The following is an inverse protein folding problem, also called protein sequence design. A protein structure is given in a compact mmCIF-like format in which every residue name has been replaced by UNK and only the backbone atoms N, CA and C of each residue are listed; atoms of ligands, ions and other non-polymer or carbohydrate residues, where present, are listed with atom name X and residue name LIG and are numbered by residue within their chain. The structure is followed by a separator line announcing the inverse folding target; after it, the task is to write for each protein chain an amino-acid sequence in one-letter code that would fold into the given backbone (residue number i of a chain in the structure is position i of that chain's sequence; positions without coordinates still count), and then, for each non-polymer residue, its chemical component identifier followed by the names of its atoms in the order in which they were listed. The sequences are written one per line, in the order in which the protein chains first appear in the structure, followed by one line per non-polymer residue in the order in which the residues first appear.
data_IF_547562585813
#
_entry.id   IF_547562585813
#
_cell.length_a   1.000
_cell.length_b   1.000
_cell.length_c   1.000
_cell.angle_alpha   90.00
_cell.angle_beta   90.00
_cell.angle_gamma   90.00
#
_symmetry.space_group_name_H-M   'P 1'
#
loop_
_entity.id
_entity.type
_entity.pdbx_description
1 polymer ?
#
# COMPACT_ATOMS: atom_id res chain seq x y z
N UNK A 1 52.67 29.22 -33.81
CA UNK A 1 52.65 27.71 -34.44
C UNK A 1 51.43 27.58 -35.55
N UNK A 2 52.06 28.64 -36.72
CA UNK A 2 52.31 27.79 -37.50
C UNK A 2 51.48 26.67 -38.63
N UNK A 3 50.56 26.85 -39.43
CA UNK A 3 50.93 26.55 -40.75
C UNK A 3 50.46 25.15 -40.98
N UNK A 4 50.15 24.49 -42.22
CA UNK A 4 49.50 24.81 -43.54
C UNK A 4 49.02 24.21 -44.40
N UNK A 5 48.11 24.68 -45.38
CA UNK A 5 47.57 23.71 -46.48
C UNK A 5 48.81 23.52 -47.55
N UNK A 6 48.62 22.73 -48.62
CA UNK A 6 48.76 21.40 -49.60
C UNK A 6 49.54 21.17 -50.23
N UNK A 7 48.81 19.74 -50.72
CA UNK A 7 49.57 19.54 -52.22
C UNK A 7 50.87 18.45 -52.55
N UNK A 8 50.68 17.25 -52.50
CA UNK A 8 50.64 16.68 -54.31
C UNK A 8 50.53 15.09 -54.36
N UNK A 9 49.99 14.89 -55.85
CA UNK A 9 50.23 13.55 -56.22
C UNK A 9 51.56 13.10 -56.70
N UNK A 10 51.23 11.69 -56.13
CA UNK A 10 51.65 10.94 -57.23
C UNK A 10 51.73 9.69 -58.29
N UNK A 11 52.45 9.71 -59.15
CA UNK A 11 51.75 8.51 -60.15
C UNK A 11 52.68 7.34 -60.12
N UNK A 12 51.93 5.91 -60.20
CA UNK A 12 52.94 4.83 -60.22
C UNK A 12 51.65 4.17 -61.01
N UNK A 13 51.72 3.94 -62.04
CA UNK A 13 52.53 2.71 -63.34
C UNK A 13 52.13 1.51 -62.99
N UNK A 14 51.02 1.28 -63.74
CA UNK A 14 50.70 0.42 -64.87
C UNK A 14 51.16 -1.26 -64.51
N UNK A 15 50.36 -2.13 -64.28
CA UNK A 15 50.54 -3.94 -64.70
C UNK A 15 49.18 -4.26 -65.11
N UNK A 16 49.06 -4.86 -66.80
CA UNK A 16 48.67 -4.76 -67.66
C UNK A 16 48.58 -6.65 -67.64
N UNK A 17 47.84 -7.26 -67.00
CA UNK A 17 47.24 -8.90 -66.69
C UNK A 17 46.29 -8.49 -67.55
N UNK A 18 46.13 -9.27 -68.90
CA UNK A 18 44.40 -9.37 -69.71
C UNK A 18 44.58 -11.01 -69.19
N UNK A 19 42.81 -11.30 -68.26
CA UNK A 19 42.67 -12.80 -68.58
C UNK A 19 41.00 -12.58 -68.19
N UNK A 20 40.40 -12.13 -69.69
CA UNK A 20 38.70 -12.40 -70.41
C UNK A 20 37.99 -14.27 -69.63
N UNK A 21 37.44 -13.40 -68.64
CA UNK A 21 36.51 -14.63 -68.22
C UNK A 21 35.26 -14.36 -68.24
N UNK A 22 34.58 -14.15 -69.64
CA UNK A 22 32.68 -14.11 -69.43
C UNK A 22 32.31 -15.44 -68.61
N UNK A 23 31.76 -14.95 -67.67
CA UNK A 23 31.14 -16.11 -66.87
C UNK A 23 29.54 -15.18 -65.88
N UNK A 24 28.64 -15.07 -66.43
CA UNK A 24 27.13 -15.05 -65.31
C UNK A 24 27.40 -14.19 -64.69
N UNK A 25 26.52 -12.75 -64.70
CA UNK A 25 26.03 -11.82 -63.93
C UNK A 25 24.71 -12.38 -63.59
N UNK A 26 24.75 -13.21 -62.62
CA UNK A 26 23.56 -13.65 -61.63
C UNK A 26 22.92 -12.23 -60.91
N UNK A 27 21.95 -11.95 -61.44
CA UNK A 27 21.14 -10.58 -60.73
C UNK A 27 21.15 -11.38 -58.92
N UNK A 28 21.74 -10.59 -58.13
CA UNK A 28 21.16 -10.71 -56.85
C UNK A 28 20.04 -9.97 -56.80
N UNK A 29 18.73 -10.92 -56.44
CA UNK A 29 17.04 -10.81 -55.95
C UNK A 29 17.48 -9.51 -54.92
N UNK A 30 17.11 -8.33 -54.94
CA UNK A 30 16.90 -8.22 -54.06
C UNK A 30 16.02 -8.36 -52.67
N UNK A 31 17.42 -8.31 -51.35
CA UNK A 31 16.99 -8.86 -50.44
C UNK A 31 15.41 -8.13 -49.80
N UNK A 32 14.55 -9.08 -49.67
CA UNK A 32 12.85 -8.91 -49.31
C UNK A 32 13.46 -7.80 -47.94
N UNK A 33 12.61 -6.52 -48.48
CA UNK A 33 12.45 -5.59 -47.12
C UNK A 33 12.11 -6.01 -45.88
N UNK A 34 13.18 -5.81 -44.73
CA UNK A 34 12.39 -6.23 -43.44
C UNK A 34 10.84 -5.86 -43.48
N UNK A 35 10.42 -7.07 -43.24
CA UNK A 35 9.10 -7.51 -42.83
C UNK A 35 8.85 -6.10 -42.13
N UNK A 36 7.49 -5.38 -42.31
CA UNK A 36 6.73 -4.06 -41.50
C UNK A 36 7.18 -4.82 -40.01
N UNK A 37 7.90 -4.06 -38.90
CA UNK A 37 7.65 -4.38 -37.99
C UNK A 37 6.39 -4.87 -37.40
N UNK A 38 6.23 -5.80 -36.71
CA UNK A 38 4.60 -5.64 -35.87
C UNK A 38 4.42 -4.71 -35.78
N UNK A 39 2.80 -4.57 -35.91
CA UNK A 39 2.63 -3.58 -35.26
C UNK A 39 2.47 -3.16 -34.09
N UNK A 40 2.73 -2.19 -33.01
CA UNK A 40 2.91 -2.47 -31.55
C UNK A 40 1.80 -3.54 -31.04
N UNK A 41 2.29 -4.68 -30.02
CA UNK A 41 0.92 -5.04 -29.82
C UNK A 41 -0.12 -4.34 -28.79
N UNK A 42 -1.22 -4.00 -29.03
CA UNK A 42 -2.08 -3.33 -27.81
C UNK A 42 -1.71 -3.80 -26.62
N UNK A 43 -1.42 -2.42 -25.91
CA UNK A 43 -0.94 -2.44 -24.51
C UNK A 43 -1.89 -3.06 -23.92
N UNK A 44 -1.29 -4.15 -22.74
CA UNK A 44 -2.51 -4.53 -22.25
C UNK A 44 -2.78 -3.81 -20.82
N UNK A 45 -2.48 -2.67 -20.88
CA UNK A 45 -3.03 -1.44 -19.75
C UNK A 45 -4.14 -0.32 -20.45
N UNK A 46 -5.22 -0.54 -20.10
CA UNK A 46 -6.04 0.53 -20.90
C UNK A 46 -6.23 1.81 -20.51
N UNK A 47 -5.58 1.56 -18.95
CA UNK A 47 -5.22 3.05 -18.20
C UNK A 47 -3.66 3.87 -18.47
N UNK A 48 -3.45 4.38 -19.45
CA UNK A 48 -2.06 5.52 -19.49
C UNK A 48 -1.11 5.65 -18.44
N UNK A 49 -1.90 6.37 -17.20
CA UNK A 49 -0.99 6.22 -15.95
C UNK A 49 -0.31 5.57 -15.27
N UNK A 50 -1.14 4.16 -15.33
CA UNK A 50 -1.08 3.30 -14.73
C UNK A 50 0.21 2.53 -15.89
N UNK A 51 -0.16 2.55 -17.47
CA UNK A 51 0.62 1.98 -18.35
C UNK A 51 2.12 2.71 -18.22
N UNK A 52 2.06 4.05 -17.93
CA UNK A 52 3.16 4.70 -17.95
C UNK A 52 4.06 4.43 -16.53
N UNK A 53 3.60 4.22 -15.47
CA UNK A 53 3.95 3.46 -14.08
C UNK A 53 4.74 2.55 -14.27
N UNK A 54 4.19 1.26 -14.76
CA UNK A 54 4.83 -0.01 -15.12
C UNK A 54 6.19 0.33 -16.21
N UNK A 55 5.84 1.07 -16.92
CA UNK A 55 7.09 0.92 -17.72
C UNK A 55 8.36 1.93 -17.11
N UNK A 56 7.93 2.78 -16.26
CA UNK A 56 8.84 3.23 -15.41
C UNK A 56 9.79 2.26 -14.81
N UNK A 57 9.04 1.29 -14.32
CA UNK A 57 9.63 0.92 -13.33
C UNK A 57 10.74 -0.12 -14.10
N UNK A 58 10.01 -0.81 -15.24
CA UNK A 58 10.96 -1.32 -16.19
C UNK A 58 11.86 -0.75 -16.60
N UNK A 59 12.37 0.06 -17.13
CA UNK A 59 13.12 1.27 -17.36
C UNK A 59 12.93 1.14 -19.27
N UNK A 60 11.70 1.15 -19.55
CA UNK A 60 11.37 0.82 -21.05
C UNK A 60 10.35 1.85 -22.12
N UNK A 61 10.81 1.99 -22.88
CA UNK A 61 10.87 3.03 -23.85
C UNK A 61 8.98 3.09 -24.15
N UNK A 62 8.66 4.02 -24.40
CA UNK A 62 6.96 4.12 -24.72
C UNK A 62 6.07 3.30 -25.62
N UNK A 63 7.54 2.81 -27.22
CA UNK A 63 6.58 1.99 -28.12
C UNK A 63 7.28 0.26 -27.37
N UNK A 64 7.95 0.13 -26.95
CA UNK A 64 7.92 -1.30 -26.82
C UNK A 64 7.72 -2.01 -25.79
N UNK A 65 7.20 -3.48 -26.71
CA UNK A 65 5.87 -4.19 -26.18
C UNK A 65 6.17 -4.60 -25.11
N UNK A 66 5.08 -4.67 -24.03
CA UNK A 66 4.86 -5.17 -22.60
C UNK A 66 4.57 -6.64 -23.01
N UNK A 67 5.25 -7.52 -22.88
CA UNK A 67 5.20 -8.46 -22.69
C UNK A 67 4.91 -9.65 -21.38
N UNK A 68 4.54 -10.48 -21.68
CA UNK A 68 4.01 -11.15 -20.26
C UNK A 68 5.01 -11.21 -19.19
N UNK A 69 6.11 -12.19 -19.99
CA UNK A 69 7.37 -12.25 -19.50
C UNK A 69 8.33 -11.08 -18.94
N UNK A 70 8.00 -9.78 -19.67
CA UNK A 70 8.46 -8.74 -18.71
C UNK A 70 7.66 -8.02 -17.66
N UNK A 71 6.00 -8.34 -17.49
CA UNK A 71 5.76 -8.00 -16.62
C UNK A 71 5.81 -9.09 -14.76
N UNK A 72 6.20 -10.20 -15.58
CA UNK A 72 6.65 -10.89 -14.66
C UNK A 72 8.15 -10.31 -13.49
N UNK A 73 8.45 -8.96 -14.39
CA UNK A 73 9.37 -8.88 -13.33
C UNK A 73 9.46 -7.27 -12.41
N UNK A 74 7.70 -7.21 -12.34
CA UNK A 74 7.48 -5.96 -11.55
C UNK A 74 7.21 -7.02 -10.35
N UNK A 75 8.45 -6.08 -9.44
CA UNK A 75 7.82 -6.69 -7.63
C UNK A 75 7.65 -5.79 -6.88
N UNK A 76 8.19 -4.20 -7.50
CA UNK A 76 7.53 -3.15 -6.77
C UNK A 76 6.69 -2.23 -7.82
N UNK A 77 5.52 -1.83 -7.58
CA UNK A 77 5.12 -0.67 -8.58
C UNK A 77 4.82 0.66 -7.37
N UNK A 78 5.15 1.71 -7.80
CA UNK A 78 4.46 3.09 -6.43
C UNK A 78 4.04 4.07 -8.00
N UNK A 79 2.83 4.24 -7.88
CA UNK A 79 2.28 5.34 -8.77
C UNK A 79 1.28 6.70 -7.87
N UNK A 80 1.59 6.93 -6.97
CA UNK A 80 0.90 8.03 -6.40
C UNK A 80 0.39 9.42 -6.78
N UNK A 81 -0.53 9.20 -6.96
CA UNK A 81 -0.95 10.44 -7.66
C UNK A 81 -0.93 10.53 -8.39
N UNK A 82 -1.30 9.50 -9.55
CA UNK A 82 -1.54 9.84 -10.67
C UNK A 82 -2.48 9.61 -11.88
N UNK A 83 -3.39 9.86 -10.63
CA UNK A 83 -5.01 9.49 -11.11
C UNK A 83 -5.46 8.48 -12.05
N UNK A 84 -5.05 7.65 -12.05
CA UNK A 84 -4.76 5.86 -12.18
C UNK A 84 -6.72 5.51 -11.68
N UNK A 85 -7.03 5.11 -12.60
CA UNK A 85 -8.77 4.05 -12.25
C UNK A 85 -8.73 2.74 -12.36
N UNK A 86 -8.00 2.43 -13.58
CA UNK A 86 -8.20 1.38 -14.06
C UNK A 86 -7.21 0.56 -13.45
N UNK A 87 -7.16 -0.22 -12.68
CA UNK A 87 -6.11 -1.60 -12.71
C UNK A 87 -5.84 -2.32 -13.62
N UNK A 88 -6.90 -2.72 -14.92
CA UNK A 88 -6.57 -3.84 -15.83
C UNK A 88 -5.17 -4.43 -16.03
N UNK A 89 -4.48 -5.01 -16.04
CA UNK A 89 -3.29 -5.66 -16.59
C UNK A 89 -2.34 -5.87 -15.27
N UNK A 90 -2.75 -5.63 -14.37
CA UNK A 90 -2.08 -5.86 -12.90
C UNK A 90 -1.86 -7.40 -12.97
N UNK A 91 -2.90 -7.52 -12.92
CA UNK A 91 -3.28 -9.16 -13.18
C UNK A 91 -1.90 -9.80 -13.57
N UNK A 92 -1.21 -9.50 -14.88
CA UNK A 92 -0.30 -10.28 -15.61
C UNK A 92 1.30 -9.83 -14.87
N UNK A 93 1.07 -8.73 -13.72
CA UNK A 93 2.09 -8.94 -12.75
C UNK A 93 2.25 -9.67 -11.50
N UNK A 94 2.43 -10.90 -12.05
CA UNK A 94 2.58 -11.97 -10.78
C UNK A 94 3.52 -12.38 -9.93
N UNK A 95 4.94 -11.62 -9.80
CA UNK A 95 5.49 -10.96 -8.91
C UNK A 95 5.65 -10.01 -7.89
N UNK A 96 4.24 -9.48 -8.35
CA UNK A 96 4.51 -8.08 -7.73
C UNK A 96 3.60 -8.23 -5.84
N UNK A 97 5.00 -7.95 -5.43
CA UNK A 97 4.75 -7.68 -3.63
C UNK A 97 4.92 -6.58 -2.69
N UNK A 98 4.69 -5.51 -3.83
CA UNK A 98 4.65 -4.83 -2.89
C UNK A 98 3.98 -3.17 -4.27
N UNK A 99 2.57 -2.63 -3.72
CA UNK A 99 1.92 -2.29 -4.53
C UNK A 99 1.67 -0.85 -3.89
N UNK A 100 2.21 0.39 -4.42
CA UNK A 100 1.63 2.07 -3.69
C UNK A 100 1.05 2.73 -4.70
N UNK A 101 -0.60 2.92 -4.68
CA UNK A 101 -1.30 3.38 -5.04
C UNK A 101 -1.77 4.81 -4.70
N UNK A 102 -1.97 5.07 -3.11
CA UNK A 102 -2.32 6.56 -2.68
C UNK A 102 -2.96 7.66 -3.83
N UNK A 103 -3.74 8.30 -3.30
CA UNK A 103 -4.22 9.76 -4.25
C UNK A 103 -4.41 9.23 -5.39
N UNK A 104 -5.20 8.20 -5.86
CA UNK A 104 -5.91 8.14 -7.17
C UNK A 104 -6.96 7.70 -7.24
N UNK A 105 -7.50 7.25 -8.42
CA UNK A 105 -9.21 7.13 -8.56
C UNK A 105 -9.64 5.44 -8.84
N UNK A 106 -8.97 4.87 -7.87
CA UNK A 106 -9.35 3.07 -7.72
C UNK A 106 -10.95 3.24 -7.45
N UNK A 107 -11.14 2.36 -7.71
CA UNK A 107 -12.59 1.47 -7.47
C UNK A 107 -12.43 0.02 -7.55
N UNK A 108 -12.35 -0.33 -8.58
CA UNK A 108 -12.26 -1.53 -8.91
C UNK A 108 -10.95 -2.20 -8.43
N UNK A 109 -11.06 -3.25 -7.38
CA UNK A 109 -9.90 -4.26 -7.03
C UNK A 109 -9.84 -5.54 -8.20
N UNK A 110 -10.56 -5.84 -8.82
CA UNK A 110 -10.60 -6.87 -9.50
C UNK A 110 -9.35 -7.88 -10.15
N UNK A 111 -8.87 -6.79 -10.69
CA UNK A 111 -7.33 -7.12 -11.26
C UNK A 111 -6.04 -7.67 -10.30
N UNK A 112 -6.59 -7.15 -9.44
CA UNK A 112 -5.06 -7.60 -7.84
C UNK A 112 -5.69 -9.17 -7.58
N UNK A 113 -6.95 -9.67 -7.96
CA UNK A 113 -7.24 -11.08 -7.29
C UNK A 113 -6.39 -12.24 -7.25
N UNK A 114 -5.47 -12.17 -8.34
CA UNK A 114 -5.18 -13.02 -8.11
C UNK A 114 -3.19 -13.18 -7.90
N UNK A 115 -2.71 -11.91 -7.45
CA UNK A 115 -1.81 -11.85 -7.33
C UNK A 115 -1.03 -12.00 -5.44
N UNK A 116 -0.93 -13.45 -5.84
CA UNK A 116 -0.52 -13.92 -4.58
C UNK A 116 0.53 -13.64 -3.79
N UNK A 117 1.26 -13.14 -4.29
CA UNK A 117 2.81 -12.82 -3.55
C UNK A 117 2.83 -11.54 -2.73
N UNK A 118 1.52 -10.67 -3.05
CA UNK A 118 1.65 -9.16 -2.36
C UNK A 118 1.65 -9.48 -1.13
N UNK A 119 2.93 -8.43 -0.59
CA UNK A 119 2.58 -8.46 1.34
C UNK A 119 2.47 -7.37 1.27
N UNK A 120 2.43 -5.95 0.65
CA UNK A 120 2.33 -4.72 1.17
C UNK A 120 1.16 -4.01 0.01
N UNK A 121 0.40 -3.53 0.55
CA UNK A 121 -0.65 -2.65 -0.41
C UNK A 121 -1.12 -1.47 0.19
N UNK A 122 -0.62 -0.23 -0.27
CA UNK A 122 -1.43 1.00 0.00
C UNK A 122 -2.27 1.37 -1.27
N UNK A 123 -3.67 1.52 -0.80
CA UNK A 123 -4.66 2.36 -1.75
C UNK A 123 -5.52 3.41 -0.86
N UNK A 124 -4.81 4.33 -0.14
CA UNK A 124 -5.29 5.34 0.63
C UNK A 124 -5.54 6.75 -0.37
N UNK A 125 -6.83 7.20 -0.19
CA UNK A 125 -7.22 8.80 -0.21
C UNK A 125 -7.70 7.72 -2.05
N UNK A 126 -8.58 6.76 -2.56
CA UNK A 126 -8.86 6.66 -3.85
C UNK A 126 -10.54 6.28 -3.42
N UNK A 127 -10.86 5.25 -3.89
CA UNK A 127 -12.65 5.21 -4.23
C UNK A 127 -13.10 3.72 -3.86
N UNK A 128 -12.20 2.92 -2.90
CA UNK A 128 -12.39 1.63 -3.22
C UNK A 128 -13.80 1.41 -1.91
N UNK A 129 -14.82 0.60 -2.77
CA UNK A 129 -15.88 0.11 -1.42
C UNK A 129 -16.26 -1.07 -1.37
N UNK A 130 -15.63 -2.14 -2.34
CA UNK A 130 -15.54 -3.55 -2.29
C UNK A 130 -14.17 -4.16 -2.08
N UNK A 131 -13.96 -4.53 -0.99
CA UNK A 131 -13.05 -5.34 -0.25
C UNK A 131 -12.31 -6.65 -0.92
N UNK A 132 -13.84 -7.57 -1.67
CA UNK A 132 -14.39 -8.92 -1.93
C UNK A 132 -12.78 -9.50 -2.61
N UNK A 133 -11.92 -8.81 -3.58
CA UNK A 133 -10.74 -9.28 -4.57
C UNK A 133 -9.69 -9.58 -3.44
N UNK A 134 -9.56 -8.89 -1.93
CA UNK A 134 -8.60 -9.24 -1.31
C UNK A 134 -8.54 -10.03 -0.57
N UNK A 135 -9.91 -10.87 -0.15
CA UNK A 135 -10.27 -12.09 0.86
C UNK A 135 -8.77 -13.18 0.62
N UNK A 136 -8.01 -13.37 -0.40
CA UNK A 136 -7.34 -14.72 -0.33
C UNK A 136 -5.65 -14.25 -0.68
N UNK A 137 -5.54 -12.67 0.34
CA UNK A 137 -4.11 -12.10 0.18
C UNK A 137 -3.33 -12.48 1.22
N UNK A 138 -3.43 -13.92 1.66
CA UNK A 138 -3.27 -14.49 3.34
C UNK A 138 -1.69 -14.14 3.21
N UNK A 139 -0.90 -13.66 2.34
CA UNK A 139 0.78 -13.45 3.08
C UNK A 139 0.46 -11.84 2.95
N UNK A 140 -0.74 -10.98 2.98
CA UNK A 140 -0.56 -9.76 3.27
C UNK A 140 0.18 -9.15 4.66
N UNK A 141 1.27 -8.49 5.00
CA UNK A 141 1.54 -8.19 6.09
C UNK A 141 1.05 -6.27 6.45
N UNK A 142 0.86 -5.53 5.09
CA UNK A 142 0.40 -3.95 5.42
C UNK A 142 -0.29 -3.55 4.66
N UNK A 143 -1.35 -3.31 5.03
CA UNK A 143 -2.64 -2.86 4.07
C UNK A 143 -3.15 -1.06 4.94
N UNK A 144 -3.11 -0.44 3.54
CA UNK A 144 -3.52 0.76 3.77
C UNK A 144 -4.67 1.10 2.80
N UNK A 145 -5.72 1.40 3.72
CA UNK A 145 -6.76 1.54 3.00
C UNK A 145 -8.04 2.92 3.55
N UNK A 146 -7.10 3.84 4.04
CA UNK A 146 -7.58 5.19 4.72
C UNK A 146 -8.80 6.28 3.77
N UNK A 147 -9.35 6.86 3.91
CA UNK A 147 -10.10 7.81 2.77
C UNK A 147 -10.25 6.72 1.73
N UNK A 148 -11.41 6.10 1.66
CA UNK A 148 -12.24 5.38 0.65
C UNK A 148 -13.39 5.03 1.18
N UNK A 149 -14.21 4.24 0.48
CA UNK A 149 -15.75 4.38 1.14
C UNK A 149 -16.14 2.82 1.43
N UNK A 150 -15.47 2.40 2.27
CA UNK A 150 -15.60 0.86 2.76
C UNK A 150 -16.33 1.40 3.97
N UNK A 151 -16.94 -0.08 4.04
CA UNK A 151 -18.36 -0.42 5.03
C UNK A 151 -18.04 -1.46 5.44
N UNK A 152 -17.79 -2.67 4.94
CA UNK A 152 -17.94 -4.09 4.95
C UNK A 152 -16.31 -4.60 5.29
N UNK A 153 -16.47 -4.77 6.46
CA UNK A 153 -14.21 -5.88 6.66
C UNK A 153 -14.35 -7.17 6.33
N UNK A 154 -15.30 -8.02 6.34
CA UNK A 154 -15.84 -9.34 6.16
C UNK A 154 -14.42 -10.16 5.24
N UNK A 155 -14.42 -9.47 3.95
CA UNK A 155 -12.88 -9.91 3.05
C UNK A 155 -11.80 -9.83 3.83
N UNK A 156 -11.66 -8.80 4.95
CA UNK A 156 -10.35 -9.42 5.83
C UNK A 156 -9.94 -10.20 6.85
N UNK A 157 -11.34 -10.93 6.91
CA UNK A 157 -10.83 -11.51 8.26
C UNK A 157 -10.09 -12.58 8.24
N UNK A 158 -9.65 -13.56 6.98
CA UNK A 158 -8.89 -14.01 6.58
C UNK A 158 -7.36 -13.67 6.63
N UNK A 159 -6.85 -12.78 6.85
CA UNK A 159 -5.53 -11.97 6.12
C UNK A 159 -4.62 -12.33 7.74
N UNK A 160 -4.95 -13.24 8.25
CA UNK A 160 -3.66 -13.45 9.34
C UNK A 160 -2.44 -13.09 9.69
N UNK A 161 -1.88 -12.83 8.69
CA UNK A 161 -0.65 -12.35 8.51
C UNK A 161 -0.15 -10.98 8.80
N UNK A 162 -1.54 -9.94 8.61
CA UNK A 162 -1.47 -8.24 8.91
C UNK A 162 -0.73 -8.18 10.23
N UNK A 163 0.41 -7.24 10.09
CA UNK A 163 0.92 -6.53 11.33
C UNK A 163 -0.12 -5.32 11.37
N UNK A 164 -0.24 -4.95 10.40
CA UNK A 164 -0.29 -3.10 10.09
C UNK A 164 -1.69 -3.00 9.07
N UNK A 165 -2.79 -2.35 9.73
CA UNK A 165 -3.84 -2.17 9.11
C UNK A 165 -4.59 -1.15 9.41
N UNK A 166 -4.21 0.00 7.78
CA UNK A 166 -5.28 1.76 7.99
C UNK A 166 -6.27 1.66 7.64
N UNK A 167 -7.72 1.98 8.39
CA UNK A 167 -9.15 2.32 7.91
C UNK A 167 -9.33 3.38 7.98
N UNK A 168 -8.83 4.29 8.64
CA UNK A 168 -9.30 5.77 8.95
C UNK A 168 -9.76 6.61 7.86
N UNK A 169 -11.03 7.03 7.93
CA UNK A 169 -11.77 8.15 7.19
C UNK A 169 -12.52 7.07 6.14
N UNK A 170 -13.28 6.19 6.79
CA UNK A 170 -14.02 5.12 6.06
C UNK A 170 -15.84 5.07 6.73
N UNK A 171 -16.70 4.73 6.21
CA UNK A 171 -17.84 4.36 6.96
C UNK A 171 -18.01 2.95 7.86
N UNK A 172 -17.07 2.47 8.08
CA UNK A 172 -17.09 1.25 9.15
C UNK A 172 -17.82 1.18 10.22
N UNK A 173 -19.05 0.66 11.02
CA UNK A 173 -19.81 0.39 12.04
C UNK A 173 -18.96 -0.60 13.10
N UNK A 174 -18.96 -1.88 11.86
CA UNK A 174 -18.75 -3.19 12.78
C UNK A 174 -17.10 -3.64 12.20
N UNK A 175 -16.44 -3.66 13.26
CA UNK A 175 -15.39 -4.31 13.54
C UNK A 175 -15.07 -5.55 13.75
N UNK A 176 -15.94 -6.79 14.11
CA UNK A 176 -16.67 -8.44 14.06
C UNK A 176 -15.20 -9.04 13.32
N UNK A 177 -15.35 -8.64 12.25
CA UNK A 177 -14.54 -9.42 11.24
C UNK A 177 -12.79 -9.32 11.65
N UNK A 178 -12.40 -8.04 12.28
CA UNK A 178 -11.01 -8.16 12.14
C UNK A 178 -10.69 -9.28 13.62
N UNK A 179 -11.50 -9.98 14.62
CA UNK A 179 -11.29 -10.79 15.74
C UNK A 179 -10.12 -11.35 15.61
N UNK A 180 -9.63 -12.55 13.94
CA UNK A 180 -8.80 -13.09 13.75
C UNK A 180 -7.30 -12.37 13.44
N UNK A 181 -7.32 -11.17 13.68
CA UNK A 181 -5.82 -10.56 13.09
C UNK A 181 -4.88 -10.50 14.40
N UNK A 182 -5.09 -11.79 15.22
CA UNK A 182 -4.33 -11.06 16.09
C UNK A 182 -2.80 -10.88 16.43
N UNK A 183 -2.04 -10.80 14.97
CA UNK A 183 -1.11 -10.38 15.00
C UNK A 183 -0.59 -9.25 15.16
N UNK A 184 -1.95 -8.21 14.63
CA UNK A 184 -1.73 -6.65 14.82
C UNK A 184 -1.16 -6.02 15.26
N UNK A 185 0.01 -5.21 15.22
CA UNK A 185 0.89 -4.49 15.99
C UNK A 185 0.17 -2.80 16.10
N UNK A 186 -0.43 -2.24 14.91
CA UNK A 186 -1.09 -1.28 14.66
C UNK A 186 -1.93 -1.26 13.73
N UNK A 187 -2.84 -0.53 14.33
CA UNK A 187 -4.46 -0.47 14.26
C UNK A 187 -4.80 1.06 13.60
N UNK A 188 -5.13 1.52 12.87
CA UNK A 188 -6.10 2.41 12.20
C UNK A 188 -7.25 2.29 11.74
N UNK A 189 -8.50 3.02 12.96
CA UNK A 189 -9.94 3.27 12.73
C UNK A 189 -10.37 4.42 12.97
N UNK A 190 -9.61 5.58 12.82
CA UNK A 190 -10.35 6.85 13.13
C UNK A 190 -11.41 7.42 12.31
N UNK A 191 -11.85 8.30 12.28
CA UNK A 191 -13.13 8.99 11.28
C UNK A 191 -13.94 8.32 10.80
N UNK A 192 -14.74 7.15 11.63
CA UNK A 192 -15.50 6.29 11.26
C UNK A 192 -16.82 5.87 11.85
N UNK A 193 -17.95 5.07 12.20
CA UNK A 193 -19.03 5.02 12.90
C UNK A 193 -19.04 4.07 13.71
N UNK A 194 -17.78 3.68 14.42
CA UNK A 194 -17.72 2.14 15.44
C UNK A 194 -18.54 2.98 16.51
N UNK A 195 -18.94 2.23 17.24
CA UNK A 195 -19.42 2.19 18.15
C UNK A 195 -18.92 1.10 19.40
N UNK A 196 -18.91 -0.26 18.88
CA UNK A 196 -18.40 -1.40 20.10
C UNK A 196 -16.76 -1.60 18.94
N UNK A 197 -16.35 -1.87 20.11
CA UNK A 197 -14.98 -2.10 20.12
C UNK A 197 -14.65 -3.47 20.83
N UNK A 198 -15.64 -4.21 21.45
CA UNK A 198 -15.54 -5.50 21.78
C UNK A 198 -14.74 -6.80 21.31
N UNK A 199 -14.66 -6.65 20.17
CA UNK A 199 -13.54 -7.29 19.19
C UNK A 199 -12.24 -6.99 19.51
N UNK A 200 -11.66 -5.74 20.20
CA UNK A 200 -10.47 -5.42 20.00
C UNK A 200 -9.62 -6.44 20.85
N UNK A 201 -10.29 -6.65 22.58
CA UNK A 201 -9.93 -7.62 23.51
C UNK A 201 -9.21 -8.80 22.85
N UNK A 202 -9.47 -9.18 21.43
CA UNK A 202 -8.30 -9.97 20.48
C UNK A 202 -7.11 -9.67 20.45
N UNK A 203 -7.02 -8.61 20.04
CA UNK A 203 -6.10 -7.86 19.36
C UNK A 203 -4.98 -7.44 20.84
N UNK A 204 -4.45 -8.35 21.36
CA UNK A 204 -3.27 -8.08 22.45
C UNK A 204 -2.16 -7.98 22.19
N UNK A 205 -1.73 -7.42 20.75
CA UNK A 205 -0.42 -7.27 20.51
C UNK A 205 -0.37 -5.48 19.72
N UNK A 206 -1.75 -5.43 19.82
CA UNK A 206 -1.45 -3.40 19.33
C UNK A 206 -0.79 -2.75 20.36
N UNK A 207 0.52 -2.41 19.78
CA UNK A 207 1.57 -1.27 20.16
C UNK A 207 0.75 0.07 19.72
N UNK A 208 -0.08 0.46 18.74
CA UNK A 208 -0.51 1.81 18.43
C UNK A 208 -2.06 1.23 17.81
N UNK A 209 -3.24 2.06 18.74
CA UNK A 209 -4.26 2.08 18.22
C UNK A 209 -4.82 3.48 17.86
N UNK A 210 -5.68 3.79 16.93
CA UNK A 210 -6.28 4.81 16.27
C UNK A 210 -8.03 4.86 16.27
N UNK A 211 -8.27 5.50 17.06
CA UNK A 211 -10.12 4.98 17.63
C UNK A 211 -10.54 6.70 17.43
N UNK A 212 -9.80 8.07 16.83
CA UNK A 212 -10.59 9.34 17.44
C UNK A 212 -11.81 9.55 16.34
N UNK A 213 -12.56 10.03 16.10
CA UNK A 213 -13.92 10.72 16.04
C UNK A 213 -14.55 9.50 15.37
N UNK A 214 -15.15 8.71 16.59
CA UNK A 214 -15.95 7.22 15.99
C UNK A 214 -17.24 7.61 17.08
N UNK A 215 -17.68 6.72 17.14
CA UNK A 215 -19.36 6.93 18.11
C UNK A 215 -19.16 5.97 19.53
N UNK A 216 -17.66 5.75 19.91
CA UNK A 216 -17.93 4.59 20.97
C UNK A 216 -17.90 5.38 22.60
N UNK A 217 -18.48 4.71 23.22
CA UNK A 217 -18.79 5.16 24.61
C UNK A 217 -18.28 4.09 25.80
N UNK A 218 -18.39 2.87 25.13
CA UNK A 218 -17.22 1.52 26.10
C UNK A 218 -15.85 1.29 26.11
N UNK A 219 -15.10 1.84 27.07
CA UNK A 219 -13.69 1.43 26.56
C UNK A 219 -13.61 0.28 27.44
N UNK A 220 -14.49 -0.59 28.18
CA UNK A 220 -14.00 -1.61 28.73
C UNK A 220 -13.23 -3.15 27.91
N UNK A 221 -13.46 -3.22 26.73
CA UNK A 221 -12.18 -3.61 26.05
C UNK A 221 -10.87 -3.17 25.75
N UNK A 222 -10.83 -1.64 25.96
CA UNK A 222 -9.57 -1.62 25.68
C UNK A 222 -8.55 -1.38 26.72
N UNK A 223 -9.00 -2.44 27.62
CA UNK A 223 -8.67 -2.26 29.89
C UNK A 223 -7.57 -3.48 29.14
N UNK A 224 -7.34 -4.40 28.04
CA UNK A 224 -7.16 -5.86 27.92
C UNK A 224 -5.64 -5.51 27.12
N UNK A 225 -5.47 -4.22 26.09
CA UNK A 225 -3.89 -4.18 25.55
C UNK A 225 -3.46 -3.69 26.56
N UNK A 226 -2.69 -4.48 26.82
CA UNK A 226 -1.31 -4.49 27.71
C UNK A 226 0.26 -4.28 26.98
N UNK A 227 -0.45 -4.27 25.83
CA UNK A 227 1.28 -3.95 25.09
C UNK A 227 0.87 -2.52 24.37
N UNK A 228 0.05 -1.35 24.53
CA UNK A 228 -0.69 -0.27 23.86
C UNK A 228 0.54 0.66 24.50
N UNK A 229 1.03 1.24 23.11
CA UNK A 229 2.07 2.65 23.93
C UNK A 229 1.65 3.70 23.20
N UNK A 230 0.20 3.99 22.34
CA UNK A 230 0.13 5.04 21.89
C UNK A 230 -1.85 4.77 21.51
N UNK A 231 -2.27 5.38 21.97
CA UNK A 231 -3.72 4.81 22.42
C UNK A 231 -4.49 6.61 22.05
N UNK A 232 -5.09 6.83 20.67
CA UNK A 232 -6.24 7.96 20.19
C UNK A 232 -7.69 7.78 20.18
N UNK A 233 -8.07 8.12 21.07
CA UNK A 233 -9.18 7.88 21.20
C UNK A 233 -10.28 9.03 21.58
N UNK A 234 -9.68 10.42 21.04
CA UNK A 234 -10.45 11.78 20.85
C UNK A 234 -11.76 11.59 20.23
N UNK A 235 -12.38 12.79 20.66
CA UNK A 235 -14.12 12.76 19.54
C UNK A 235 -14.84 11.42 19.52
N UNK A 236 -14.74 10.77 20.81
CA UNK A 236 -15.85 9.87 20.88
C UNK A 236 -16.94 9.93 22.01
N UNK A 237 -17.33 9.49 22.41
CA UNK A 237 -18.72 9.47 23.18
C UNK A 237 -18.50 8.88 24.91
N UNK A 238 -17.06 8.77 24.99
CA UNK A 238 -17.15 8.11 25.92
C UNK A 238 -16.96 8.77 27.60
N UNK A 239 -17.90 8.44 28.88
CA UNK A 239 -18.41 9.17 29.83
C UNK A 239 -17.51 8.55 31.21
N UNK A 240 -16.99 7.63 31.18
CA UNK A 240 -15.92 6.93 31.98
C UNK A 240 -15.02 5.99 32.11
N UNK A 241 -13.30 6.65 32.28
CA UNK A 241 -12.60 6.18 31.80
C UNK A 241 -11.76 4.62 32.83
N UNK A 242 -12.92 4.62 34.29
CA UNK A 242 -12.71 3.81 34.91
C UNK A 242 -12.07 2.34 34.58
N UNK A 243 -12.49 1.94 33.57
CA UNK A 243 -11.82 0.64 32.86
C UNK A 243 -10.17 0.48 32.33
N UNK A 244 -10.30 1.95 32.12
CA UNK A 244 -8.40 2.21 31.96
C UNK A 244 -7.94 2.42 32.81
N UNK A 245 -8.40 3.23 34.40
CA UNK A 245 -7.74 3.42 35.14
C UNK A 245 -7.72 2.17 35.83
N UNK A 246 -8.33 1.31 36.07
CA UNK A 246 -7.90 0.11 36.75
C UNK A 246 -6.53 -0.95 35.79
N UNK A 247 -6.95 -0.87 34.56
CA UNK A 247 -6.12 -1.47 33.72
C UNK A 247 -4.58 -0.96 34.43
N UNK A 248 -4.54 0.45 34.03
CA UNK A 248 -3.47 1.02 34.61
C UNK A 248 -2.37 1.09 35.89
N UNK A 249 -3.71 1.06 36.61
CA UNK A 249 -2.83 1.08 38.61
C UNK A 249 -2.57 -0.85 38.06
N UNK A 250 -3.25 -1.53 37.99
CA UNK A 250 -2.78 -3.16 37.66
C UNK A 250 -1.79 -3.11 37.30
N UNK A 251 -1.27 -2.38 36.02
CA UNK A 251 -0.34 -2.31 34.74
C UNK A 251 1.15 -2.08 35.88
N UNK A 252 1.16 -0.74 36.89
CA UNK A 252 1.81 0.15 37.64
C UNK A 252 2.54 -0.88 38.55
N UNK A 253 1.37 -1.35 39.17
CA UNK A 253 1.81 -2.51 40.35
C UNK A 253 2.07 -3.48 40.43
N UNK A 254 2.10 -3.80 39.07
CA UNK A 254 2.83 -5.12 38.01
C UNK A 254 3.73 -5.04 37.18
N UNK A 255 3.43 -5.73 36.04
CA UNK A 255 4.61 -5.89 34.99
C UNK A 255 4.92 -4.80 34.40
N UNK A 256 4.29 -3.52 34.52
CA UNK A 256 4.75 -2.30 34.14
C UNK A 256 5.11 -2.40 32.66
N UNK A 257 3.99 -3.09 31.61
CA UNK A 257 4.22 -3.31 29.71
C UNK A 257 3.95 -1.65 29.47
N UNK A 258 2.92 -1.43 30.42
CA UNK A 258 2.05 0.03 29.15
C UNK A 258 2.55 1.28 30.31
N UNK A 259 2.28 1.04 31.53
CA UNK A 259 1.66 2.39 32.11
C UNK A 259 2.50 3.28 32.70
N UNK A 260 4.29 2.90 31.73
CA UNK A 260 4.92 4.29 32.25
C UNK A 260 4.97 5.34 30.39
N UNK A 261 5.00 4.09 29.77
CA UNK A 261 4.64 4.40 28.06
C UNK A 261 4.10 4.65 27.39
N UNK A 262 2.36 4.49 27.77
CA UNK A 262 1.02 4.69 27.19
C UNK A 262 1.29 6.30 27.19
N UNK A 263 1.23 6.58 25.54
CA UNK A 263 0.54 8.01 25.48
C UNK A 263 -0.90 8.14 25.12
N UNK A 264 -1.87 8.80 26.14
CA UNK A 264 -3.09 8.35 25.65
C UNK A 264 -3.42 9.84 25.33
N UNK A 265 -4.33 9.72 24.53
CA UNK A 265 -4.91 11.34 23.60
C UNK A 265 -6.40 10.59 23.58
N UNK A 266 -7.12 11.92 24.65
CA UNK A 266 -8.78 11.63 24.41
C UNK A 266 -9.81 12.49 24.85
N UNK A 267 -9.42 13.90 24.09
CA UNK A 267 -9.89 15.04 23.74
C UNK A 267 -10.98 14.93 23.18
N UNK A 268 -12.47 15.73 23.43
CA UNK A 268 -13.68 15.83 22.75
C UNK A 268 -14.34 14.76 23.27
N UNK A 269 -14.20 13.94 24.15
CA UNK A 269 -15.07 12.71 24.89
C UNK A 269 -15.94 13.15 25.83
N UNK A 270 -17.06 13.09 26.52
CA UNK A 270 -18.02 14.22 27.35
C UNK A 270 -17.76 13.13 28.50
N UNK A 271 -16.97 13.40 29.51
CA UNK A 271 -16.17 12.33 30.57
C UNK A 271 -17.43 12.91 31.57
N UNK A 272 -17.27 12.38 32.35
CA UNK A 272 -18.84 12.61 33.12
C UNK A 272 -18.06 13.59 34.55
N UNK A 273 -19.09 14.97 34.66
CA UNK A 273 -17.80 15.97 35.98
C UNK A 273 -17.51 14.95 37.16
N UNK A 274 -18.31 14.39 38.00
CA UNK A 274 -18.09 13.94 38.54
C UNK A 274 -16.84 12.90 39.30
N UNK A 275 -16.35 12.37 38.18
CA UNK A 275 -15.22 11.50 38.25
C UNK A 275 -13.85 11.63 36.86
N UNK A 276 -14.22 12.48 36.31
CA UNK A 276 -13.07 13.39 35.20
C UNK A 276 -11.82 13.50 36.14
N UNK A 277 -11.54 14.87 36.70
CA UNK A 277 -10.53 14.76 37.36
C UNK A 277 -9.79 13.68 38.11
N UNK A 278 -10.65 13.36 38.72
CA UNK A 278 -10.19 11.78 39.42
C UNK A 278 -9.78 10.47 39.09
N UNK A 279 -10.01 10.22 37.78
CA UNK A 279 -10.04 9.33 36.66
C UNK A 279 -8.47 9.78 35.88
N UNK A 280 -8.50 10.98 35.73
CA UNK A 280 -7.88 11.41 34.67
C UNK A 280 -5.97 11.57 35.90
N UNK A 281 -6.29 12.17 36.67
CA UNK A 281 -5.06 11.76 38.11
C UNK A 281 -4.77 10.43 38.44
N UNK A 282 -5.58 9.92 38.41
CA UNK A 282 -5.42 8.62 38.52
C UNK A 282 -4.74 7.45 37.40
N UNK A 283 -4.93 7.84 36.14
CA UNK A 283 -3.95 7.31 35.32
C UNK A 283 -2.71 8.22 35.10
N UNK A 284 -2.46 9.91 35.21
CA UNK A 284 -1.25 10.05 35.33
C UNK A 284 -0.25 9.84 36.50
N UNK A 285 -0.76 9.56 37.34
CA UNK A 285 -0.27 8.54 39.10
C UNK A 285 0.28 7.12 38.73
N UNK A 286 -0.57 6.40 37.44
CA UNK A 286 -0.23 4.84 37.09
C UNK A 286 0.84 5.09 36.18
N UNK A 287 1.40 6.53 35.78
CA UNK A 287 2.15 6.51 34.93
C UNK A 287 2.30 7.01 33.62
N UNK A 288 0.71 7.28 33.06
CA UNK A 288 0.03 7.36 31.85
C UNK A 288 0.13 8.83 31.45
N UNK A 289 0.81 9.05 30.08
CA UNK A 289 0.72 10.34 29.29
C UNK A 289 -0.31 10.84 28.91
N UNK A 290 -0.97 11.84 29.57
CA UNK A 290 -2.02 11.95 28.96
C UNK A 290 -1.77 13.73 28.13
N UNK A 291 -2.03 13.64 26.08
CA UNK A 291 -1.78 14.42 25.91
C UNK A 291 -3.06 15.37 24.91
N UNK A 292 -2.69 16.08 24.52
CA UNK A 292 -4.06 16.77 25.07
C UNK A 292 -3.97 18.08 24.82
#
# INVERSE_FOLDING_TARGET
MMIGYPIRRMIGVAALATAAQLGSTRAEEPKPAPAPAPAPAASPFPDKNLEAAVRAVLKHEPNVALTDEKLQNVYILEAVGKEIKDLTGLEKCKNLALLRLSKNKVADLKALKDLKNLESLDLADNEVVDLAPLKEFKGLQYLELSNNKIVDLAPLGGLTSLSALYLGGNQIKEVGPLAPLVKLASLSLGKNQIKDVSVLEKLTKLSTLDLRENQIENVGPLAKQTEIKLLLIERNKIKDLAPLVDAAKADASGPKLFAPYLRLYLDGNPLSDSSRAAQLEALKAAGVRIEG
#
